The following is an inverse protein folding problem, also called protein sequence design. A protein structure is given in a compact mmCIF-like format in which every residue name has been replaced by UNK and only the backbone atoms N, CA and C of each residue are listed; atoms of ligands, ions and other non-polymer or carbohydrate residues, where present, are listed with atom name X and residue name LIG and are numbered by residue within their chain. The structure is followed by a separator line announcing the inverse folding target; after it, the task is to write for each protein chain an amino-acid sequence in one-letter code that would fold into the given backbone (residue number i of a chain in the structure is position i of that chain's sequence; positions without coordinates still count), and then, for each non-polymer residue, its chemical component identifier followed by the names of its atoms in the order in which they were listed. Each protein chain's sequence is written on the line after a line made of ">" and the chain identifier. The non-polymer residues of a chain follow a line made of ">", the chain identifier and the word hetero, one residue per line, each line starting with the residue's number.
data_IF_678452873560
#
_entry.id   IF_678452873560
#
_cell.length_a   1.000
_cell.length_b   1.000
_cell.length_c   1.000
_cell.angle_alpha   90.00
_cell.angle_beta   90.00
_cell.angle_gamma   90.00
#
_symmetry.space_group_name_H-M   'P 1'
#
loop_
_entity.id
_entity.type
_entity.pdbx_description
1 polymer ?
#
# COMPACT_ATOMS: atom_id res chain seq x y z
N UNK A 1 -22.14 -14.93 -4.01
CA UNK A 1 -20.51 -15.09 -4.35
C UNK A 1 -19.86 -15.29 -3.52
N UNK A 2 -19.75 -15.84 -2.34
CA UNK A 2 -19.21 -16.76 -1.50
C UNK A 2 -19.24 -17.94 -2.26
N UNK A 3 -20.21 -18.55 -2.56
CA UNK A 3 -20.08 -19.81 -3.07
C UNK A 3 -19.40 -20.05 -4.76
N UNK A 4 -18.96 -19.08 -5.64
CA UNK A 4 -18.10 -18.70 -5.93
C UNK A 4 -16.96 -18.80 -5.25
N UNK A 5 -16.24 -18.21 -4.92
CA UNK A 5 -14.92 -18.52 -4.03
C UNK A 5 -14.67 -19.57 -3.44
N UNK A 6 -15.57 -20.46 -2.86
CA UNK A 6 -15.50 -21.71 -2.28
C UNK A 6 -15.36 -22.70 -3.30
N UNK A 7 -16.27 -22.74 -4.66
CA UNK A 7 -15.89 -23.78 -5.60
C UNK A 7 -14.67 -23.19 -6.33
N UNK A 8 -14.19 -21.89 -6.27
CA UNK A 8 -12.85 -21.75 -7.14
C UNK A 8 -11.81 -21.92 -6.06
N UNK A 9 -11.35 -22.30 -4.96
CA UNK A 9 -10.74 -22.23 -3.55
C UNK A 9 -9.61 -21.05 -3.80
N UNK A 10 -10.90 -20.10 -3.57
CA UNK A 10 -10.32 -18.70 -3.06
C UNK A 10 -10.90 -18.11 -2.10
N UNK A 11 -9.39 -17.89 -1.38
CA UNK A 11 -9.55 -17.25 0.10
C UNK A 11 -10.18 -16.01 0.23
N UNK A 12 -11.36 -15.64 0.49
CA UNK A 12 -11.47 -13.94 0.29
C UNK A 12 -11.54 -13.69 1.95
N UNK A 13 -10.22 -12.55 2.06
CA UNK A 13 -9.31 -11.60 2.96
C UNK A 13 -10.58 -9.95 2.89
N UNK A 14 -10.76 -10.07 4.19
CA UNK A 14 -11.54 -8.31 4.10
C UNK A 14 -10.72 -8.10 5.27
N UNK A 15 -10.36 -6.72 5.34
CA UNK A 15 -10.15 -5.85 6.27
C UNK A 15 -10.44 -4.83 6.36
N UNK A 16 -10.91 -4.31 7.74
CA UNK A 16 -11.88 -3.18 8.35
C UNK A 16 -11.06 -2.17 9.03
N UNK A 17 -9.64 -2.50 9.48
CA UNK A 17 -8.68 -1.76 9.93
C UNK A 17 -8.70 -0.11 9.01
N UNK A 18 -8.62 0.64 9.38
CA UNK A 18 -8.45 1.89 8.17
C UNK A 18 -6.31 2.44 8.04
N UNK A 19 -6.46 1.24 8.77
CA UNK A 19 -4.56 1.28 8.75
C UNK A 19 -4.01 0.20 7.35
N UNK A 20 -5.13 -0.18 7.11
CA UNK A 20 -4.69 -1.44 6.42
C UNK A 20 -5.41 -1.59 4.76
N UNK A 21 -4.94 -1.21 4.23
CA UNK A 21 -5.40 -0.65 2.49
C UNK A 21 -4.58 -1.81 1.80
N UNK A 22 -5.56 -1.43 0.48
CA UNK A 22 -5.10 -2.62 -0.61
C UNK A 22 -3.97 -1.89 -1.46
N UNK A 23 -2.75 -0.86 -1.01
CA UNK A 23 -2.32 0.19 -1.23
C UNK A 23 -1.66 -0.24 -3.03
N UNK A 24 -1.34 -1.11 -3.36
CA UNK A 24 -1.24 -2.08 -4.21
C UNK A 24 -1.39 -2.00 -5.60
N UNK A 25 -2.57 -2.28 -5.15
CA UNK A 25 -3.63 -2.32 -5.95
C UNK A 25 -4.45 -0.35 -6.77
N UNK A 26 -4.39 0.20 -5.10
CA UNK A 26 -4.52 1.61 -5.65
C UNK A 26 -3.50 2.00 -6.19
N UNK A 27 -2.10 1.52 -6.48
CA UNK A 27 -1.33 2.33 -7.07
C UNK A 27 -1.21 2.01 -8.59
N UNK A 28 -1.96 0.79 -8.53
CA UNK A 28 -2.19 0.23 -10.36
C UNK A 28 -3.34 1.23 -11.05
N UNK A 29 -4.41 1.20 -9.92
CA UNK A 29 -5.13 1.97 -10.61
C UNK A 29 -4.83 3.11 -10.84
N UNK A 30 -3.99 3.61 -9.79
CA UNK A 30 -3.60 5.69 -10.17
C UNK A 30 -2.67 5.25 -11.51
N UNK A 31 -1.78 4.53 -12.19
CA UNK A 31 -0.83 4.50 -12.98
C UNK A 31 -1.96 4.24 -14.24
N UNK A 32 -2.77 3.20 -14.19
CA UNK A 32 -3.61 2.95 -15.61
C UNK A 32 -4.67 3.95 -15.82
N UNK A 33 -5.22 4.83 -14.53
CA UNK A 33 -6.13 6.50 -14.86
C UNK A 33 -4.93 7.37 -15.44
N UNK A 34 -3.60 7.52 -15.00
CA UNK A 34 -2.70 8.82 -15.65
C UNK A 34 -2.48 8.32 -16.91
N UNK A 35 -2.30 7.30 -17.14
CA UNK A 35 -2.46 6.97 -18.64
C UNK A 35 -3.15 7.36 -19.37
N UNK A 36 -4.45 6.63 -18.86
CA UNK A 36 -5.84 6.53 -19.54
C UNK A 36 -6.12 8.22 -19.90
N UNK A 37 -6.07 9.26 -18.90
CA UNK A 37 -6.32 10.65 -18.97
C UNK A 37 -5.53 11.33 -20.09
N UNK A 38 -4.07 10.85 -20.40
CA UNK A 38 -3.07 11.71 -21.31
C UNK A 38 -3.98 10.66 -22.29
N UNK A 39 -4.35 9.87 -22.81
CA UNK A 39 -5.22 9.04 -23.93
C UNK A 39 -6.66 10.10 -24.31
N UNK A 40 -7.19 10.36 -23.34
CA UNK A 40 -7.92 11.16 -23.61
C UNK A 40 -8.16 12.67 -23.72
N UNK A 41 -7.14 13.87 -23.42
CA UNK A 41 -6.47 14.36 -24.24
C UNK A 41 -5.99 14.41 -25.47
N UNK A 42 -4.96 13.66 -25.89
CA UNK A 42 -4.79 13.19 -27.14
C UNK A 42 -5.99 12.49 -28.36
N UNK A 43 -6.91 12.13 -27.46
CA UNK A 43 -7.94 11.72 -28.86
C UNK A 43 -9.21 12.61 -28.50
N UNK A 44 -9.18 13.09 -27.55
CA UNK A 44 -10.59 14.12 -27.29
C UNK A 44 -12.05 13.24 -27.41
N UNK A 45 -11.63 12.32 -26.26
CA UNK A 45 -12.84 11.48 -26.24
C UNK A 45 -12.62 10.55 -24.84
N UNK A 46 -13.71 10.82 -24.10
CA UNK A 46 -13.44 9.41 -23.08
C UNK A 46 -13.53 7.73 -22.49
N UNK A 47 -13.85 7.41 -24.36
CA UNK A 47 -14.63 6.17 -24.40
C UNK A 47 -13.40 5.22 -24.10
N UNK A 48 -12.85 4.63 -23.23
CA UNK A 48 -11.68 3.69 -22.22
C UNK A 48 -11.36 2.64 -23.44
N UNK A 49 -12.56 2.20 -23.13
CA UNK A 49 -12.95 0.77 -23.99
C UNK A 49 -11.50 -0.03 -24.98
N UNK A 50 -11.62 0.78 -25.72
CA UNK A 50 -10.13 1.16 -27.02
C UNK A 50 -8.69 0.95 -26.54
N UNK A 51 -8.66 1.75 -25.93
CA UNK A 51 -7.15 1.89 -25.20
C UNK A 51 -7.13 0.89 -24.02
N UNK A 52 -7.81 0.58 -23.25
CA UNK A 52 -7.49 0.18 -21.56
C UNK A 52 -6.42 -1.17 -21.87
N UNK A 53 -6.78 -2.36 -22.89
CA UNK A 53 -5.80 -3.36 -23.04
C UNK A 53 -4.40 -3.34 -23.24
N UNK A 54 -4.55 -1.98 -24.44
CA UNK A 54 -2.81 -1.77 -25.00
C UNK A 54 -2.28 -1.42 -23.70
N UNK A 55 -3.23 -0.11 -22.83
CA UNK A 55 -2.58 0.42 -21.82
C UNK A 55 -1.93 -0.38 -20.43
N UNK A 56 -2.82 -1.22 -20.54
CA UNK A 56 -2.41 -2.69 -19.69
C UNK A 56 -1.31 -3.42 -19.81
N UNK A 57 -1.23 -4.02 -21.56
CA UNK A 57 -0.51 -4.31 -21.54
C UNK A 57 0.86 -3.92 -21.82
N UNK A 58 0.93 -2.42 -22.12
CA UNK A 58 2.16 -1.67 -21.79
C UNK A 58 2.80 -1.35 -20.49
N UNK A 59 1.84 -1.45 -19.26
CA UNK A 59 2.30 -1.25 -17.99
C UNK A 59 2.73 -2.90 -17.46
N UNK A 60 2.47 -4.04 -18.20
CA UNK A 60 2.74 -4.85 -18.19
C UNK A 60 4.02 -5.89 -18.63
N UNK A 61 4.24 -5.04 -19.60
CA UNK A 61 5.52 -5.36 -20.46
C UNK A 61 6.84 -4.21 -20.18
N UNK A 62 6.52 -3.40 -19.37
CA UNK A 62 7.50 -2.07 -19.11
C UNK A 62 8.13 -2.49 -18.08
N UNK A 63 9.46 -2.02 -17.58
CA UNK A 63 9.90 -2.56 -16.33
C UNK A 63 9.58 -2.06 -15.24
N UNK A 64 9.22 -2.55 -14.50
CA UNK A 64 9.12 -1.57 -13.30
C UNK A 64 10.25 -1.05 -12.27
N UNK A 65 10.17 -0.19 -11.56
CA UNK A 65 11.34 0.30 -11.15
C UNK A 65 11.72 -0.02 -9.95
N UNK A 66 10.87 -0.61 -9.22
CA UNK A 66 11.00 -1.17 -7.84
C UNK A 66 11.20 -2.63 -7.39
N UNK A 67 10.68 -3.36 -8.52
CA UNK A 67 10.76 -4.71 -8.98
C UNK A 67 11.88 -5.14 -9.86
N UNK A 68 12.43 -4.12 -10.88
CA UNK A 68 13.61 -3.97 -11.30
C UNK A 68 13.28 -5.36 -12.69
N UNK A 69 12.08 -5.74 -12.48
CA UNK A 69 11.45 -6.72 -13.80
C UNK A 69 10.06 -5.99 -14.41
N UNK A 70 9.87 -7.01 -15.65
CA UNK A 70 8.54 -6.44 -16.31
C UNK A 70 7.53 -7.19 -15.60
N UNK A 71 6.54 -7.18 -15.42
CA UNK A 71 5.10 -7.85 -14.75
C UNK A 71 4.93 -9.20 -15.22
N UNK A 72 4.26 -8.97 -16.61
CA UNK A 72 4.53 -10.12 -17.33
C UNK A 72 5.69 -11.10 -17.05
N UNK A 73 6.71 -10.72 -16.75
CA UNK A 73 7.56 -11.53 -16.99
C UNK A 73 7.87 -12.45 -15.36
N UNK A 74 6.83 -12.23 -14.44
CA UNK A 74 6.84 -12.57 -13.26
C UNK A 74 6.10 -14.03 -13.27
N UNK A 75 6.67 -14.98 -12.52
CA UNK A 75 6.27 -16.61 -12.64
C UNK A 75 6.50 -17.26 -11.14
N UNK A 76 5.82 -18.43 -10.78
CA UNK A 76 5.94 -18.93 -9.72
C UNK A 76 6.77 -19.34 -9.64
N UNK A 77 7.88 -19.76 -10.45
CA UNK A 77 9.61 -20.09 -9.93
C UNK A 77 10.38 -18.99 -9.58
N UNK A 78 10.04 -17.90 -10.54
CA UNK A 78 11.10 -16.53 -10.20
C UNK A 78 10.15 -15.69 -8.67
N UNK A 79 9.19 -15.84 -8.84
CA UNK A 79 8.25 -14.93 -7.96
C UNK A 79 9.20 -14.57 -6.18
N UNK A 80 9.46 -16.09 -6.09
CA UNK A 80 9.89 -16.17 -4.42
C UNK A 80 11.17 -15.59 -4.49
N UNK A 81 12.29 -15.91 -5.61
CA UNK A 81 13.32 -15.11 -5.69
C UNK A 81 13.36 -13.39 -5.41
N UNK A 82 12.33 -12.99 -6.61
CA UNK A 82 12.06 -11.63 -6.73
C UNK A 82 11.74 -11.07 -4.91
N UNK A 83 10.66 -11.77 -4.49
CA UNK A 83 10.48 -11.27 -3.20
C UNK A 83 11.73 -11.24 -2.40
N UNK A 84 12.50 -12.04 -2.04
CA UNK A 84 13.42 -12.17 -1.14
C UNK A 84 14.72 -10.94 -1.77
N UNK A 85 14.40 -10.38 -2.62
CA UNK A 85 15.40 -9.76 -2.89
C UNK A 85 14.97 -8.27 -2.66
N UNK A 86 13.66 -8.27 -2.82
CA UNK A 86 13.12 -6.89 -2.60
C UNK A 86 12.73 -6.60 -0.65
N UNK A 87 12.20 -7.74 -0.36
CA UNK A 87 12.17 -8.04 1.45
C UNK A 87 13.60 -8.77 1.68
N UNK A 88 14.50 -8.18 1.55
CA UNK A 88 15.63 -8.73 1.99
C UNK A 88 15.50 -8.49 3.60
N UNK A 89 15.83 -9.44 4.58
CA UNK A 89 15.46 -9.12 6.08
C UNK A 89 17.00 -8.50 6.25
N UNK A 90 17.16 -7.64 6.51
CA UNK A 90 17.92 -6.81 6.81
C UNK A 90 18.04 -6.96 8.00
N UNK A 91 19.70 -7.56 8.16
CA UNK A 91 20.07 -8.15 9.63
C UNK A 91 20.61 -7.16 10.84
N UNK A 92 20.26 -5.70 9.90
CA UNK A 92 20.70 -4.82 11.18
C UNK A 92 19.25 -4.72 11.83
N UNK A 93 19.80 -4.85 13.48
CA UNK A 93 18.86 -4.54 14.18
C UNK A 93 18.53 -3.18 13.70
N UNK A 94 16.76 -2.67 13.51
CA UNK A 94 16.67 -1.58 13.94
C UNK A 94 16.65 -1.12 15.25
N UNK A 95 17.84 -0.55 15.52
CA UNK A 95 18.28 -0.03 17.15
C UNK A 95 16.60 1.06 16.93
N UNK A 96 15.56 0.42 18.08
CA UNK A 96 14.81 0.90 18.55
C UNK A 96 15.54 1.09 20.10
N UNK A 97 16.17 2.55 19.97
CA UNK A 97 16.52 3.15 21.19
C UNK A 97 15.08 3.70 21.67
N UNK A 98 14.35 3.31 22.64
CA UNK A 98 13.37 4.42 22.85
C UNK A 98 13.76 5.78 23.11
N UNK A 99 13.23 6.23 22.58
CA UNK A 99 13.40 7.89 22.35
C UNK A 99 13.28 8.40 23.95
N UNK A 100 12.69 7.73 24.78
CA UNK A 100 11.95 7.84 25.79
C UNK A 100 12.46 7.47 26.96
N UNK A 101 13.23 8.32 28.05
CA UNK A 101 13.55 7.71 29.23
C UNK A 101 12.38 7.71 30.22
N UNK A 102 13.29 6.64 30.97
CA UNK A 102 11.84 6.40 32.32
C UNK A 102 11.99 7.62 33.34
N UNK A 103 10.44 7.89 33.70
CA UNK A 103 10.17 8.94 34.54
C UNK A 103 9.93 10.47 33.25
N UNK A 104 10.25 9.90 32.01
CA UNK A 104 9.67 11.19 31.17
C UNK A 104 8.38 11.43 31.15
N UNK A 105 7.72 12.82 31.30
CA UNK A 105 6.53 13.63 31.03
C UNK A 105 5.92 13.20 29.68
N UNK A 106 5.19 12.08 29.30
CA UNK A 106 4.54 12.02 27.72
C UNK A 106 3.22 12.15 28.03
N UNK A 107 2.40 12.21 26.73
CA UNK A 107 0.89 11.80 26.46
C UNK A 107 0.32 11.27 25.39
N UNK A 108 -0.56 10.42 25.74
CA UNK A 108 -0.98 9.53 24.71
C UNK A 108 -1.58 10.34 23.92
N UNK A 109 -1.34 9.58 22.41
CA UNK A 109 -2.15 10.22 21.00
C UNK A 109 -3.31 9.83 20.95
N UNK A 110 -4.27 10.81 20.86
CA UNK A 110 -5.65 10.44 20.51
C UNK A 110 -5.74 9.57 19.43
N UNK A 111 -6.70 8.85 19.39
CA UNK A 111 -7.31 8.08 17.54
C UNK A 111 -7.89 8.85 16.74
N UNK A 112 -7.57 8.77 15.56
CA UNK A 112 -7.70 10.56 14.67
C UNK A 112 -8.65 9.59 13.49
N UNK A 113 -10.05 10.36 13.66
CA UNK A 113 -10.42 9.57 12.44
C UNK A 113 -9.68 10.38 10.64
N UNK A 114 -10.07 9.95 9.83
CA UNK A 114 -9.30 10.00 8.15
C UNK A 114 -9.83 11.48 7.87
N UNK A 115 -10.71 12.59 8.83
CA UNK A 115 -11.33 13.40 8.49
C UNK A 115 -11.78 14.19 9.54
N UNK A 116 -10.43 14.24 10.50
CA UNK A 116 -10.50 14.93 11.90
C UNK A 116 -10.02 16.02 11.73
N UNK A 117 -10.42 17.57 12.17
CA UNK A 117 -9.78 19.10 11.59
C UNK A 117 -8.70 19.10 12.79
N UNK A 118 -7.13 19.91 11.54
CA UNK A 118 -6.56 19.77 12.17
C UNK A 118 -5.65 20.84 13.20
N UNK A 119 -7.24 21.04 13.24
CA UNK A 119 -6.57 22.67 15.32
C UNK A 119 -6.88 21.48 16.10
N UNK A 120 -7.24 20.45 16.30
CA UNK A 120 -7.88 19.89 17.61
C UNK A 120 -6.30 18.92 17.93
N UNK A 121 -6.58 19.18 19.42
CA UNK A 121 -5.23 18.57 19.63
C UNK A 121 -5.01 17.23 19.60
N UNK A 122 -4.29 16.65 19.47
CA UNK A 122 -3.73 15.40 18.90
C UNK A 122 -2.93 14.37 19.92
N UNK A 123 -3.17 14.93 21.14
CA UNK A 123 -2.75 13.98 22.42
C UNK A 123 -3.96 14.62 23.71
N UNK A 124 -3.90 13.55 24.53
CA UNK A 124 -4.82 13.17 25.45
C UNK A 124 -4.36 14.18 26.19
N UNK A 125 -5.43 14.79 27.31
CA UNK A 125 -4.94 16.40 28.52
C UNK A 125 -3.96 15.70 29.25
N UNK A 126 -4.44 14.39 29.68
CA UNK A 126 -3.61 13.50 30.91
C UNK A 126 -2.02 14.06 30.56
N UNK A 127 -1.28 13.94 31.75
CA UNK A 127 -0.12 13.75 31.76
C UNK A 127 0.45 12.47 32.36
N UNK A 128 1.09 11.42 31.89
CA UNK A 128 1.66 10.37 32.04
C UNK A 128 3.33 10.49 32.15
N UNK A 129 3.46 9.32 33.37
CA UNK A 129 5.06 9.23 32.86
C UNK A 129 5.42 7.61 32.35
N UNK A 130 6.44 8.06 31.52
CA UNK A 130 6.87 6.49 31.08
C UNK A 130 8.07 5.96 31.63
N UNK A 131 7.47 4.15 32.03
CA UNK A 131 8.14 3.55 32.65
C UNK A 131 8.62 2.30 31.73
N UNK A 132 9.52 1.66 32.31
CA UNK A 132 9.75 0.26 31.64
C UNK A 132 9.15 -0.33 31.27
N UNK A 133 8.72 -1.44 30.29
CA UNK A 133 8.30 -2.38 30.54
C UNK A 133 9.13 -3.50 31.04
#
# INVERSE_FOLDING_TARGET
>A
MKDYFRSKDIDKRVVYSPDVHASMAERANRTIKERLYRYFSEKNTLRWVEAIQQIVSGINSSVNRVTGVKPNSVTFKNSRKLFKRLYKDTDTPIKITSKLNPGQVVRITKEKGKFEKGYLANYTDELFYYTYN
#
